data_IF_384639803038
#
_entry.id   IF_384639803038
#
_cell.length_a   1.000
_cell.length_b   1.000
_cell.length_c   1.000
_cell.angle_alpha   90.00
_cell.angle_beta   90.00
_cell.angle_gamma   90.00
#
_symmetry.space_group_name_H-M   'P 1'
#
loop_
_entity.id
_entity.type
_entity.pdbx_description
1 polymer ?
#
# COMPACT_ATOMS: atom_id res chain seq x y z
N UNK A 1 -16.98 3.91 -21.20
CA UNK A 1 -17.42 4.47 -20.17
C UNK A 1 -16.37 5.03 -19.33
N UNK A 2 -16.77 6.14 -18.36
CA UNK A 2 -15.78 6.78 -17.99
C UNK A 2 -14.76 5.67 -16.94
N UNK A 3 -13.19 6.14 -16.51
CA UNK A 3 -12.31 5.36 -15.54
C UNK A 3 -12.61 6.06 -13.89
N UNK A 4 -12.78 5.22 -13.21
CA UNK A 4 -12.96 5.72 -12.27
C UNK A 4 -11.75 5.11 -11.32
N UNK A 5 -11.23 6.48 -10.36
CA UNK A 5 -10.00 5.65 -9.75
C UNK A 5 -10.27 6.23 -8.17
N UNK A 6 -9.99 5.03 -7.60
CA UNK A 6 -10.39 5.21 -5.91
C UNK A 6 -8.34 4.86 -5.23
N UNK A 7 -8.95 5.97 -4.52
CA UNK A 7 -7.92 6.03 -3.34
C UNK A 7 -8.03 5.96 -1.98
N UNK A 8 -7.22 4.80 -1.09
CA UNK A 8 -7.61 4.24 -0.08
C UNK A 8 -6.36 5.04 0.98
N UNK A 9 -6.81 5.22 2.35
CA UNK A 9 -5.75 5.47 2.86
C UNK A 9 -5.99 4.38 4.25
N UNK A 10 -5.06 3.53 4.97
CA UNK A 10 -5.25 2.47 6.17
C UNK A 10 -4.11 3.45 7.00
N UNK A 11 -4.79 3.01 8.57
CA UNK A 11 -3.65 2.88 9.55
C UNK A 11 -3.94 1.27 10.50
N UNK A 12 -3.23 0.23 10.18
CA UNK A 12 -3.34 -0.96 10.67
C UNK A 12 -3.06 -1.21 12.04
N UNK A 13 -3.34 -2.28 12.47
CA UNK A 13 -2.49 -2.31 14.37
C UNK A 13 -1.46 -2.39 14.42
N UNK A 14 -0.73 -1.96 14.85
CA UNK A 14 0.52 -1.40 15.40
C UNK A 14 0.91 -2.77 16.39
N UNK A 15 2.27 -3.03 16.12
CA UNK A 15 3.41 -3.55 17.06
C UNK A 15 3.45 -5.37 16.30
N UNK A 16 4.40 -5.41 16.10
CA UNK A 16 5.29 -6.44 15.21
C UNK A 16 4.75 -7.71 15.37
N UNK A 17 4.20 -8.66 16.23
CA UNK A 17 3.51 -9.75 16.87
C UNK A 17 1.60 -9.80 16.59
N UNK A 18 1.28 -8.51 15.40
CA UNK A 18 0.33 -8.00 15.40
C UNK A 18 -0.68 -8.40 13.65
N UNK A 19 0.44 -9.43 13.24
CA UNK A 19 0.14 -9.54 11.99
C UNK A 19 -1.33 -9.86 11.56
N UNK A 20 -1.43 -10.78 12.28
CA UNK A 20 -3.08 -11.97 12.46
C UNK A 20 -4.07 -9.85 12.69
N UNK A 21 -3.68 -9.30 13.04
CA UNK A 21 -4.87 -8.59 13.79
C UNK A 21 -4.89 -7.35 11.88
N UNK A 22 -3.28 -7.16 11.55
CA UNK A 22 -3.19 -6.55 10.19
C UNK A 22 -4.12 -6.68 9.08
N UNK A 23 -3.99 -8.41 8.97
CA UNK A 23 -4.43 -9.09 8.05
C UNK A 23 -6.16 -8.98 7.92
N UNK A 24 -6.59 -8.54 9.34
CA UNK A 24 -7.71 -8.81 9.67
C UNK A 24 -8.26 -7.14 9.15
N UNK A 25 -7.52 -6.25 9.74
CA UNK A 25 -8.22 -5.05 9.35
C UNK A 25 -8.22 -4.70 7.62
N UNK A 26 -6.97 -4.84 6.85
CA UNK A 26 -7.42 -5.62 5.55
C UNK A 26 -8.89 -6.03 4.87
N UNK A 27 -9.23 -7.24 6.01
CA UNK A 27 -10.33 -8.38 5.51
C UNK A 27 -11.66 -7.59 5.57
N UNK A 28 -11.60 -6.37 6.62
CA UNK A 28 -12.53 -5.97 7.31
C UNK A 28 -12.87 -4.45 6.27
N UNK A 29 -11.72 -4.19 5.65
CA UNK A 29 -12.02 -2.93 4.88
C UNK A 29 -12.20 -3.43 3.40
N UNK A 30 -11.48 -4.45 2.84
CA UNK A 30 -11.65 -5.37 1.71
C UNK A 30 -12.90 -5.48 1.63
N UNK A 31 -13.93 -6.15 2.25
CA UNK A 31 -15.11 -7.04 2.70
C UNK A 31 -16.61 -5.58 2.88
N UNK A 32 -15.88 -4.97 3.20
CA UNK A 32 -17.02 -3.63 3.73
C UNK A 32 -17.25 -1.89 3.52
N UNK A 33 -15.82 -1.91 2.74
CA UNK A 33 -15.85 -0.13 2.49
C UNK A 33 -16.44 -0.31 1.69
N UNK A 34 -17.27 1.09 1.29
CA UNK A 34 -18.25 1.63 0.54
C UNK A 34 -18.05 2.89 0.10
N UNK A 35 -18.32 3.40 -0.79
CA UNK A 35 -18.53 4.84 -1.42
C UNK A 35 -20.26 5.18 -1.37
N UNK A 36 -20.81 6.20 -0.43
CA UNK A 36 -21.82 6.79 -1.63
C UNK A 36 -21.78 7.11 -3.04
N UNK A 37 -22.89 6.02 -4.05
CA UNK A 37 -22.84 6.32 -5.39
C UNK A 37 -23.73 7.17 -5.32
N UNK A 38 -22.88 8.15 -6.52
CA UNK A 38 -23.45 8.80 -7.90
C UNK A 38 -22.66 7.65 -8.88
N UNK A 39 -23.83 7.24 -9.82
CA UNK A 39 -23.25 5.96 -10.44
C UNK A 39 -22.47 6.53 -11.68
N UNK A 40 -21.14 5.66 -11.56
CA UNK A 40 -20.44 5.61 -12.40
C UNK A 40 -20.62 4.59 -13.61
N UNK A 41 -21.24 4.95 -14.68
CA UNK A 41 -21.24 3.84 -16.04
C UNK A 41 -20.23 3.19 -16.08
N UNK A 42 -20.17 2.02 -15.25
CA UNK A 42 -19.40 1.10 -15.91
C UNK A 42 -18.88 0.68 -17.18
N UNK A 43 -17.59 0.49 -17.09
CA UNK A 43 -17.17 -0.18 -18.93
C UNK A 43 -17.96 -0.97 -19.14
N UNK A 44 -18.53 -1.26 -20.84
CA UNK A 44 -19.26 -2.17 -21.43
C UNK A 44 -18.61 -3.82 -20.89
N UNK A 45 -17.50 -3.77 -21.31
CA UNK A 45 -16.73 -4.78 -20.90
C UNK A 45 -15.63 -5.76 -19.44
N UNK A 46 -16.45 -4.44 -18.64
CA UNK A 46 -15.91 -5.02 -17.10
C UNK A 46 -17.45 -5.13 -16.92
N UNK A 47 -18.71 -4.53 -17.37
CA UNK A 47 -19.45 -5.02 -17.06
C UNK A 47 -19.80 -6.88 -17.14
N UNK A 48 -19.66 -7.14 -18.16
CA UNK A 48 -19.60 -8.39 -19.13
C UNK A 48 -18.41 -9.56 -18.58
N UNK A 49 -17.54 -8.77 -17.89
CA UNK A 49 -16.85 -10.09 -17.46
C UNK A 49 -16.39 -10.33 -16.18
N UNK A 50 -17.36 -9.18 -15.19
CA UNK A 50 -17.54 -10.05 -13.92
C UNK A 50 -18.88 -10.00 -13.86
N UNK A 51 -19.97 -10.22 -14.76
CA UNK A 51 -21.24 -11.03 -15.13
C UNK A 51 -20.53 -12.56 -14.96
N UNK A 52 -19.76 -12.62 -15.75
CA UNK A 52 -19.44 -14.27 -15.93
C UNK A 52 -18.44 -14.64 -14.83
N UNK A 53 -18.02 -13.72 -13.81
CA UNK A 53 -16.77 -14.36 -12.87
C UNK A 53 -17.63 -14.19 -11.51
N UNK A 54 -19.05 -13.96 -11.52
CA UNK A 54 -19.43 -13.46 -10.32
C UNK A 54 -19.23 -12.84 -8.90
N UNK A 55 -18.10 -12.20 -9.34
CA UNK A 55 -17.17 -11.36 -8.71
C UNK A 55 -16.96 -9.97 -8.52
N UNK A 56 -18.73 -9.97 -9.17
CA UNK A 56 -18.73 -7.90 -8.17
C UNK A 56 -18.84 -7.44 -6.91
N UNK A 57 -17.85 -6.92 -6.50
CA UNK A 57 -18.18 -6.46 -5.21
C UNK A 57 -19.63 -5.11 -5.56
N UNK A 58 -20.28 -5.72 -4.30
CA UNK A 58 -21.32 -4.91 -4.63
C UNK A 58 -21.33 -3.68 -4.69
N UNK A 59 -22.29 -2.70 -5.44
CA UNK A 59 -22.11 -1.44 -5.47
C UNK A 59 -21.54 -0.32 -4.91
N UNK A 60 -20.95 0.47 -4.89
CA UNK A 60 -20.47 1.17 -4.45
C UNK A 60 -19.36 0.88 -3.66
N UNK A 61 -18.24 -0.50 -3.92
CA UNK A 61 -17.36 -1.26 -3.07
C UNK A 61 -16.24 -0.57 -3.57
N UNK A 62 -15.80 -0.10 -2.89
CA UNK A 62 -14.07 0.31 -3.12
C UNK A 62 -13.62 -0.04 -3.94
N UNK A 63 -13.21 -1.29 -3.82
CA UNK A 63 -12.51 -2.36 -4.40
C UNK A 63 -13.03 -2.61 -6.19
N UNK A 64 -14.47 -1.95 -6.32
CA UNK A 64 -14.85 -2.14 -7.58
C UNK A 64 -14.24 -1.05 -8.45
N UNK A 65 -13.44 0.02 -8.30
CA UNK A 65 -13.28 0.78 -9.48
C UNK A 65 -11.99 0.58 -10.28
N UNK A 66 -11.45 1.42 -11.36
CA UNK A 66 -11.28 0.56 -12.43
C UNK A 66 -9.34 1.11 -11.94
N UNK A 67 -9.20 1.74 -11.32
CA UNK A 67 -7.83 1.79 -10.47
C UNK A 67 -7.89 1.97 -9.21
N UNK A 68 -7.25 1.38 -8.19
CA UNK A 68 -7.40 1.80 -7.06
C UNK A 68 -5.83 1.97 -6.44
N UNK A 69 -6.05 2.88 -5.82
CA UNK A 69 -4.49 3.39 -4.97
C UNK A 69 -4.60 2.85 -3.65
N UNK A 70 -4.05 2.53 -2.81
CA UNK A 70 -4.13 2.17 -1.60
C UNK A 70 -2.76 2.25 -0.89
N UNK A 71 -2.59 3.33 0.17
CA UNK A 71 -1.60 3.69 0.72
C UNK A 71 -1.96 4.10 2.39
N UNK A 72 -0.65 3.94 3.24
CA UNK A 72 -1.57 4.86 4.32
C UNK A 72 0.24 3.86 5.28
N UNK A 73 -0.03 3.90 6.76
CA UNK A 73 0.46 3.56 7.46
C UNK A 73 -0.25 1.67 7.93
N UNK A 74 0.49 0.78 6.85
CA UNK A 74 0.55 -0.43 7.56
C UNK A 74 1.07 -1.19 8.40
N UNK A 75 1.46 -0.54 8.95
CA UNK A 75 2.49 -1.06 9.88
C UNK A 75 2.90 -2.87 10.27
N UNK A 76 3.29 -2.93 9.25
CA UNK A 76 3.79 -4.43 9.02
C UNK A 76 5.15 -4.29 9.41
N UNK A 77 5.86 -5.14 9.96
CA UNK A 77 7.39 -4.88 10.41
C UNK A 77 8.33 -6.01 9.60
N UNK A 78 9.74 -5.65 9.56
CA UNK A 78 10.60 -6.55 9.40
C UNK A 78 10.72 -7.80 10.62
N UNK A 79 10.76 -8.78 10.39
CA UNK A 79 10.03 -10.10 11.11
C UNK A 79 10.37 -11.39 10.57
N UNK A 80 12.35 -11.45 10.89
CA UNK A 80 12.94 -12.94 10.13
C UNK A 80 13.63 -13.32 11.57
N UNK A 81 13.26 -13.75 12.35
CA UNK A 81 14.22 -13.66 13.36
C UNK A 81 15.23 -12.76 13.74
N UNK A 82 15.31 -11.66 12.99
CA UNK A 82 16.55 -10.53 13.23
C UNK A 82 16.53 -9.92 14.34
N UNK A 83 17.00 -9.32 15.32
CA UNK A 83 17.36 -8.38 16.11
C UNK A 83 17.32 -7.41 15.56
N UNK A 84 16.76 -6.03 16.28
CA UNK A 84 16.85 -4.63 15.69
C UNK A 84 18.26 -4.32 15.56
N UNK A 85 19.38 -5.06 16.17
CA UNK A 85 20.87 -4.49 16.09
C UNK A 85 21.08 -5.18 14.39
N UNK A 86 20.49 -6.58 14.06
CA UNK A 86 20.70 -7.15 13.14
C UNK A 86 20.26 -6.53 11.79
N UNK A 87 19.31 -5.71 11.89
CA UNK A 87 18.76 -5.16 10.99
C UNK A 87 19.30 -3.56 10.72
N UNK A 88 19.65 -3.01 12.06
CA UNK A 88 20.44 -1.80 12.04
C UNK A 88 21.53 -1.86 10.90
N UNK A 89 22.41 -3.08 11.45
CA UNK A 89 23.81 -3.26 10.72
C UNK A 89 23.32 -3.48 9.09
N UNK A 90 22.33 -4.49 8.78
CA UNK A 90 22.25 -4.60 7.42
C UNK A 90 21.75 -3.45 6.74
N UNK A 91 21.41 -2.54 7.41
CA UNK A 91 20.81 -1.37 6.75
C UNK A 91 22.14 -0.58 6.45
N UNK A 92 23.14 -0.17 7.32
CA UNK A 92 24.21 0.05 7.19
C UNK A 92 24.77 -0.61 6.09
N UNK A 93 24.93 -1.65 5.76
CA UNK A 93 25.92 -2.23 4.97
C UNK A 93 24.65 -2.35 3.32
N UNK A 94 23.76 -1.60 2.90
CA UNK A 94 23.04 -1.20 2.38
C UNK A 94 22.17 -2.74 1.60
N UNK A 95 21.60 -3.92 2.56
CA UNK A 95 21.34 -5.52 2.36
C UNK A 95 20.12 -5.09 2.36
N UNK A 96 19.45 -4.03 1.44
CA UNK A 96 17.72 -3.67 1.34
C UNK A 96 17.39 -4.98 1.32
N UNK A 97 17.76 -5.41 -0.27
CA UNK A 97 16.87 -6.65 -0.25
C UNK A 97 16.73 -7.91 0.51
N UNK A 98 18.06 -8.22 1.47
CA UNK A 98 17.59 -9.54 2.16
C UNK A 98 16.50 -8.67 3.45
N UNK A 99 16.63 -7.27 4.19
CA UNK A 99 15.49 -6.97 5.15
C UNK A 99 14.07 -7.45 4.06
N UNK A 100 13.74 -6.47 2.89
CA UNK A 100 12.30 -7.31 2.50
C UNK A 100 12.37 -8.29 2.60
N UNK A 101 13.23 -9.27 2.23
CA UNK A 101 12.67 -11.07 2.15
C UNK A 101 12.42 -11.57 3.94
N UNK A 102 12.04 -10.48 5.10
CA UNK A 102 11.77 -10.38 6.04
C UNK A 102 11.01 -9.83 6.53
N UNK A 103 10.17 -9.05 5.35
CA UNK A 103 9.30 -7.85 5.51
C UNK A 103 7.96 -8.52 5.40
N UNK A 104 7.41 -8.87 6.88
CA UNK A 104 5.90 -9.48 7.37
C UNK A 104 4.69 -8.89 6.15
N UNK A 105 4.97 -7.72 5.48
CA UNK A 105 3.85 -7.68 4.01
C UNK A 105 4.03 -8.01 2.93
N UNK A 106 5.72 -8.25 2.85
CA UNK A 106 6.10 -8.89 1.63
C UNK A 106 6.01 -10.56 1.49
N UNK A 107 5.64 -11.44 2.89
CA UNK A 107 5.45 -12.28 3.26
C UNK A 107 4.05 -12.80 3.00
N UNK A 108 3.06 -11.99 3.58
CA UNK A 108 1.74 -12.45 3.73
C UNK A 108 1.29 -11.84 2.24
N UNK A 109 1.78 -10.82 1.97
CA UNK A 109 1.01 -10.88 0.11
C UNK A 109 1.38 -11.60 -0.60
N UNK A 110 3.00 -12.78 -0.73
CA UNK A 110 3.25 -13.26 -1.80
C UNK A 110 2.51 -14.81 -1.06
N UNK A 111 1.64 -15.13 0.05
CA UNK A 111 1.37 -16.15 0.47
C UNK A 111 -0.50 -15.85 -0.05
N UNK A 112 -0.54 -14.33 -0.27
CA UNK A 112 -2.31 -14.44 -0.90
C UNK A 112 -2.91 -13.99 0.44
N UNK A 113 -2.31 -13.48 1.35
CA UNK A 113 -3.21 -13.77 2.45
C UNK A 113 -3.44 -12.22 2.63
N UNK A 114 -3.49 -10.97 1.82
CA UNK A 114 -3.52 -9.65 1.70
C UNK A 114 -3.41 -9.32 0.60
N UNK A 115 -3.90 -8.22 0.49
CA UNK A 115 -3.57 -7.24 -0.76
C UNK A 115 -4.11 -8.14 -2.20
N UNK A 116 -4.32 -9.42 -2.23
CA UNK A 116 -4.83 -9.82 -3.63
C UNK A 116 -5.06 -9.39 -4.94
N UNK A 117 -4.42 -9.23 -5.82
CA UNK A 117 -4.28 -8.26 -7.35
C UNK A 117 -3.63 -6.66 -7.03
N UNK A 118 -3.80 -6.64 -6.14
CA UNK A 118 -2.72 -5.32 -5.94
C UNK A 118 -1.15 -5.55 -6.07
N UNK A 119 -0.33 -4.46 -6.57
CA UNK A 119 1.41 -5.00 -6.88
C UNK A 119 1.51 -3.30 -6.09
N UNK A 120 2.91 -3.62 -5.90
CA UNK A 120 3.54 -2.93 -4.77
C UNK A 120 5.05 -2.64 -5.78
N UNK A 121 5.14 -1.08 -5.52
CA UNK A 121 7.21 -1.30 -6.09
C UNK A 121 7.81 -2.04 -5.33
N UNK A 122 9.01 -2.62 -6.38
CA UNK A 122 10.35 -2.88 -5.15
C UNK A 122 10.73 -1.72 -4.27
N UNK A 123 11.02 -2.27 -3.38
CA UNK A 123 11.37 -1.04 -2.15
C UNK A 123 13.30 -1.04 -2.36
N UNK A 124 13.57 -0.05 -2.91
CA UNK A 124 14.82 0.56 -3.20
C UNK A 124 15.12 1.67 -1.91
N UNK A 125 14.76 1.84 -0.59
CA UNK A 125 14.73 2.59 0.15
C UNK A 125 14.85 2.58 1.69
N UNK A 126 15.07 3.09 2.51
CA UNK A 126 15.93 2.24 4.11
C UNK A 126 14.56 1.97 4.58
N UNK A 127 14.08 1.77 5.69
CA UNK A 127 13.37 1.36 6.45
C UNK A 127 12.31 2.89 6.61
N UNK A 128 11.30 2.70 7.14
CA UNK A 128 10.76 4.83 7.10
C UNK A 128 10.31 4.75 8.59
N UNK A 129 10.27 3.74 9.34
CA UNK A 129 9.79 3.35 11.13
C UNK A 129 11.17 3.42 11.38
N UNK A 130 11.41 3.23 13.08
CA UNK A 130 11.29 4.13 14.27
C UNK A 130 12.15 5.44 14.30
N UNK A 131 12.16 6.74 13.54
CA UNK A 131 13.35 7.63 14.08
C UNK A 131 13.34 8.56 15.19
N UNK A 132 14.10 9.04 15.68
CA UNK A 132 13.85 10.15 16.88
C UNK A 132 13.59 11.37 16.03
N UNK A 133 12.42 12.03 16.51
CA UNK A 133 11.56 13.18 16.27
C UNK A 133 12.38 14.14 15.65
N UNK A 134 12.45 14.87 14.38
CA UNK A 134 13.31 15.78 14.41
C UNK A 134 15.11 15.33 13.46
N UNK A 135 15.13 14.03 13.55
CA UNK A 135 16.97 13.01 13.07
C UNK A 135 16.32 12.39 11.84
N UNK A 136 17.39 11.62 11.16
CA UNK A 136 17.34 10.91 10.54
C UNK A 136 18.13 9.41 11.31
N UNK A 137 18.26 9.94 12.67
CA UNK A 137 18.70 8.69 13.64
C UNK A 137 17.82 7.62 14.13
N UNK A 138 17.78 6.28 13.89
CA UNK A 138 16.34 5.14 14.23
C UNK A 138 16.58 5.17 15.82
N UNK A 139 15.16 5.24 16.29
CA UNK A 139 14.56 5.39 17.52
C UNK A 139 15.83 5.04 18.62
N UNK A 140 16.49 5.89 19.35
CA UNK A 140 17.73 5.71 20.42
C UNK A 140 16.54 5.87 21.65
N UNK A 141 15.40 5.39 21.89
CA UNK A 141 15.32 5.10 23.18
C UNK A 141 15.13 3.95 24.09
N UNK A 142 15.00 3.78 24.76
CA UNK A 142 15.14 2.48 25.59
C UNK A 142 14.26 1.42 25.28
N UNK A 143 13.01 1.55 24.59
CA UNK A 143 12.58 1.02 23.60
C UNK A 143 13.10 -0.03 22.08
N UNK A 144 13.96 1.27 21.65
CA UNK A 144 15.09 0.63 20.59
C UNK A 144 14.00 -0.49 19.54
N UNK A 145 12.97 0.86 19.19
CA UNK A 145 12.20 0.40 17.88
C UNK A 145 13.20 -0.30 16.87
N UNK A 146 12.83 -1.62 16.25
CA UNK A 146 13.52 -2.22 15.00
C UNK A 146 12.59 -1.39 13.91
N UNK A 147 14.31 -1.06 13.06
CA UNK A 147 12.99 -0.14 11.75
C UNK A 147 12.53 -1.36 10.94
N UNK A 148 11.50 -0.43 10.00
CA UNK A 148 10.68 -1.49 9.34
C UNK A 148 9.57 0.03 8.27
N UNK A 149 9.68 -0.57 7.24
CA UNK A 149 8.71 -0.41 6.58
C UNK A 149 7.01 -0.29 6.61
N UNK A 150 6.41 0.77 7.78
CA UNK A 150 5.36 0.32 8.13
C UNK A 150 4.84 1.18 6.41
N UNK A 151 5.12 2.80 6.08
CA UNK A 151 4.37 3.21 5.33
C UNK A 151 4.70 2.37 4.35
N UNK A 152 3.42 2.31 3.37
CA UNK A 152 3.56 1.45 2.06
C UNK A 152 2.45 2.16 1.11
N UNK A 153 2.40 1.51 -0.37
CA UNK A 153 1.53 2.02 -1.41
C UNK A 153 1.86 1.23 -2.60
N UNK A 154 0.37 0.47 -2.46
CA UNK A 154 -0.12 -0.94 -3.09
C UNK A 154 -1.23 -0.19 -4.50
N UNK A 155 -1.07 -0.69 -5.73
CA UNK A 155 -2.34 -0.40 -6.72
C UNK A 155 -2.10 -1.63 -7.44
N UNK A 156 -3.72 -1.43 -7.90
CA UNK A 156 -4.61 -2.35 -9.03
C UNK A 156 -5.37 -1.69 -10.12
N UNK A 157 -5.12 -2.27 -11.11
CA UNK A 157 -6.12 -2.09 -12.03
C UNK A 157 -5.28 -2.32 -13.52
N UNK A 158 -5.83 -2.34 -14.74
CA UNK A 158 -5.50 -2.58 -16.19
C UNK A 158 -4.72 -1.61 -17.06
N UNK A 159 -4.56 -0.27 -16.40
CA UNK A 159 -4.04 0.96 -16.94
C UNK A 159 -3.40 1.95 -16.00
N UNK A 160 -2.81 1.44 -14.86
CA UNK A 160 -2.01 1.76 -13.84
C UNK A 160 -0.65 0.88 -14.02
N UNK A 161 0.43 2.11 -13.88
CA UNK A 161 1.37 1.47 -13.99
C UNK A 161 2.62 2.73 -12.86
N UNK A 162 3.73 2.42 -12.42
CA UNK A 162 4.50 3.13 -11.32
C UNK A 162 5.79 3.25 -12.34
N UNK A 163 5.84 4.84 -11.57
CA UNK A 163 6.70 5.40 -12.29
C UNK A 163 8.22 5.92 -11.43
N UNK A 164 7.40 5.79 -9.80
CA UNK A 164 8.88 5.61 -9.22
C UNK A 164 7.87 5.79 -7.71
N UNK A 165 8.97 4.94 -7.33
CA UNK A 165 8.47 4.53 -5.94
C UNK A 165 10.16 4.79 -4.69
N UNK A 166 9.56 6.04 -3.54
CA UNK A 166 10.52 6.40 -2.94
C UNK A 166 9.93 6.68 -1.26
N UNK A 167 10.97 7.41 -0.21
CA UNK A 167 10.82 8.13 0.85
C UNK A 167 11.73 9.09 0.48
N UNK A 168 11.15 10.04 1.51
CA UNK A 168 11.55 11.54 2.20
C UNK A 168 13.24 11.63 3.40
N UNK A 169 13.51 11.07 3.09
CA UNK A 169 14.29 11.01 4.73
C UNK A 169 14.57 12.36 4.88
N UNK A 170 15.16 13.25 4.04
CA UNK A 170 14.99 15.17 4.58
C UNK A 170 13.75 15.45 5.17
N UNK A 171 13.01 14.76 5.90
CA UNK A 171 11.28 14.93 6.16
C UNK A 171 11.64 14.66 7.49
N UNK A 172 12.16 15.57 8.91
CA UNK A 172 12.30 14.78 9.76
C UNK A 172 11.42 15.29 11.21
N UNK A 173 10.60 15.86 10.86
CA UNK A 173 9.42 16.74 11.94
C UNK A 173 9.06 15.36 12.53
N UNK A 174 8.62 14.06 11.84
CA UNK A 174 7.72 12.72 12.61
C UNK A 174 9.04 11.59 12.84
N UNK A 175 8.47 10.67 13.18
CA UNK A 175 9.21 9.32 13.81
C UNK A 175 9.13 8.52 12.69
N UNK A 176 8.19 8.68 11.47
CA UNK A 176 8.32 8.10 10.16
C UNK A 176 8.60 9.53 9.01
N UNK A 177 9.36 8.77 8.08
CA UNK A 177 9.32 9.20 6.85
C UNK A 177 8.34 9.03 5.96
N UNK A 178 8.39 10.21 5.22
CA UNK A 178 6.97 10.12 4.07
C UNK A 178 7.61 9.10 2.78
N UNK A 179 6.86 8.21 2.65
CA UNK A 179 6.62 7.38 1.25
C UNK A 179 6.00 7.88 0.11
N UNK A 180 6.52 7.93 -1.37
CA UNK A 180 5.59 8.21 -1.98
C UNK A 180 5.58 7.67 -3.48
N UNK A 181 4.40 7.05 -3.83
CA UNK A 181 4.61 6.51 -5.51
C UNK A 181 4.01 7.67 -6.65
N UNK A 182 4.94 7.83 -7.62
CA UNK A 182 4.32 8.25 -8.73
C UNK A 182 3.87 7.25 -9.79
N UNK A 183 2.62 7.39 -9.94
CA UNK A 183 1.93 6.65 -11.12
C UNK A 183 1.43 7.30 -12.47
N UNK A 184 1.06 6.28 -13.19
CA UNK A 184 0.48 6.78 -14.61
C UNK A 184 -0.78 6.36 -14.39
N UNK A 185 -1.73 6.66 -15.02
CA UNK A 185 -2.95 6.03 -14.88
C UNK A 185 -3.86 6.54 -16.72
N UNK A 186 -4.06 5.53 -17.37
CA UNK A 186 -5.26 5.63 -18.83
C UNK A 186 -6.25 6.03 -18.19
N UNK A 187 -6.61 7.41 -18.65
CA UNK A 187 -7.97 7.27 -18.21
C UNK A 187 -9.10 7.54 -19.61
N UNK A 188 -10.31 7.11 -19.64
CA UNK A 188 -10.92 7.34 -20.89
C UNK A 188 -12.04 8.66 -20.17
N UNK A 189 -11.96 9.92 -21.02
CA UNK A 189 -12.29 10.91 -20.77
C UNK A 189 -14.41 10.84 -21.28
N UNK A 190 -15.00 11.62 -20.86
CA UNK A 190 -16.29 11.85 -21.67
C UNK A 190 -16.20 12.49 -22.90
N UNK A 191 -16.52 11.78 -23.88
CA UNK A 191 -16.67 12.79 -25.33
C UNK A 191 -17.30 13.96 -24.85
N UNK A 192 -17.08 14.74 -25.29
CA UNK A 192 -16.71 16.36 -25.55
C UNK A 192 -18.15 16.21 -26.70
N UNK A 193 -19.33 16.21 -26.23
CA UNK A 193 -20.04 16.63 -27.35
C UNK A 193 -19.77 17.72 -28.20
N UNK A 194 -19.12 18.06 -29.50
CA UNK A 194 -19.36 18.89 -30.26
C UNK A 194 -20.95 20.18 -30.34
N UNK A 195 -21.08 21.17 -29.55
CA UNK A 195 -21.78 21.75 -29.34
C UNK A 195 -22.58 22.24 -30.51
N UNK A 196 -23.65 22.41 -31.09
CA UNK A 196 -24.13 22.68 -32.16
C UNK A 196 -24.55 23.79 -32.84
#
# INVERSE_FOLDING_TARGET
GLTSVCFLCGHFAAHTNKVRSRNRDYATVTSSLRFPQHRPQLHPQKARDALRAQTYPAPGHALGHDAVVWLGDFNYRIDGGLSSDQIREMIAKGETHKLCASDQLAEEHSEGRVFEGFTEGAISFNPTYKFDAGTSDYDSSPKARAPAWCDRVLYRGREISLVKYTSCPSITFSDHKPVAALLTVQVMLPLQGEGG
#
